data_IF_706224869880
#
_entry.id   IF_706224869880
#
_cell.length_a   1.000
_cell.length_b   1.000
_cell.length_c   1.000
_cell.angle_alpha   90.00
_cell.angle_beta   90.00
_cell.angle_gamma   90.00
#
_symmetry.space_group_name_H-M   'P 1'
#
loop_
_entity.id
_entity.type
_entity.pdbx_description
1 polymer ?
#
# COMPACT_ATOMS: atom_id res chain seq x y z
N UNK A 1 -3.56 4.99 7.80
CA UNK A 1 -4.46 4.50 7.00
C UNK A 1 -3.41 3.36 6.35
N UNK A 2 -3.62 2.25 5.83
CA UNK A 2 -3.15 0.78 5.65
C UNK A 2 -2.46 1.47 3.83
N UNK A 3 -1.40 1.17 3.62
CA UNK A 3 -0.77 1.42 2.29
C UNK A 3 -0.61 -0.10 1.83
N UNK A 4 -1.49 -0.58 1.65
CA UNK A 4 -2.08 -2.28 1.33
C UNK A 4 -1.83 -1.89 -0.30
N UNK A 5 -1.98 -1.53 -0.84
CA UNK A 5 -2.11 -0.98 -2.73
C UNK A 5 -1.06 -1.27 -2.72
N UNK A 6 -0.60 0.33 -2.40
CA UNK A 6 1.37 0.11 -2.73
C UNK A 6 2.19 -1.13 -2.09
N UNK A 7 1.91 -1.43 -1.11
CA UNK A 7 2.43 -2.91 -0.67
C UNK A 7 2.47 -4.02 -1.82
N UNK A 8 1.04 -4.14 -2.08
CA UNK A 8 0.71 -5.32 -2.82
C UNK A 8 1.18 -5.03 -4.33
N UNK A 9 1.09 -4.02 -4.81
CA UNK A 9 2.19 -3.57 -5.99
C UNK A 9 3.14 -3.69 -6.28
N UNK A 10 3.77 -3.29 -5.50
CA UNK A 10 5.41 -3.31 -5.25
C UNK A 10 6.35 -4.95 -4.69
N UNK A 11 5.14 -5.76 -4.03
CA UNK A 11 5.59 -7.32 -4.22
C UNK A 11 4.97 -7.66 -5.66
N UNK A 12 4.08 -7.72 -6.06
CA UNK A 12 3.73 -8.16 -7.57
C UNK A 12 5.15 -7.02 -8.49
N UNK A 13 5.01 -6.52 -8.38
CA UNK A 13 6.85 -6.14 -9.43
C UNK A 13 7.97 -6.82 -9.07
N UNK A 14 7.96 -6.59 -7.74
CA UNK A 14 9.29 -7.46 -7.00
C UNK A 14 9.16 -8.61 -7.91
N UNK A 15 8.18 -9.75 -7.46
CA UNK A 15 7.75 -10.96 -8.02
C UNK A 15 8.48 -11.07 -9.49
N UNK A 16 7.61 -10.37 -10.34
CA UNK A 16 8.21 -10.41 -11.40
C UNK A 16 9.25 -10.36 -11.95
N UNK A 17 10.09 -9.31 -11.06
CA UNK A 17 11.31 -9.05 -11.04
C UNK A 17 12.28 -10.29 -10.62
N UNK A 18 11.73 -11.44 -10.31
CA UNK A 18 12.52 -12.15 -9.62
C UNK A 18 12.23 -13.21 -10.96
N UNK A 19 11.00 -13.83 -11.35
CA UNK A 19 10.72 -14.13 -12.51
C UNK A 19 11.32 -14.02 -13.87
N UNK A 20 11.52 -12.85 -14.11
CA UNK A 20 13.00 -12.40 -14.91
C UNK A 20 14.35 -12.78 -14.82
N UNK A 21 14.27 -12.75 -13.40
CA UNK A 21 16.09 -13.04 -13.31
C UNK A 21 16.42 -14.51 -13.20
N UNK A 22 15.01 -15.43 -12.99
CA UNK A 22 15.12 -17.19 -13.58
C UNK A 22 15.13 -17.16 -14.93
N UNK A 23 14.40 -16.51 -15.41
CA UNK A 23 14.43 -16.39 -16.91
C UNK A 23 15.45 -16.17 -17.64
N UNK A 24 16.21 -15.06 -17.16
CA UNK A 24 17.35 -14.24 -17.55
C UNK A 24 18.99 -15.52 -17.23
N UNK A 25 19.17 -16.42 -16.11
CA UNK A 25 19.47 -17.33 -15.65
C UNK A 25 19.41 -18.78 -17.01
N UNK A 26 18.11 -18.77 -16.99
CA UNK A 26 17.85 -20.12 -17.97
C UNK A 26 18.58 -19.68 -19.01
N UNK A 27 18.08 -18.34 -19.82
CA UNK A 27 18.52 -17.78 -21.08
C UNK A 27 20.23 -18.28 -20.96
N UNK A 28 20.50 -17.71 -20.17
CA UNK A 28 22.31 -17.98 -20.08
C UNK A 28 22.48 -19.03 -19.87
N UNK A 29 22.03 -20.19 -18.97
CA UNK A 29 22.43 -21.91 -19.51
C UNK A 29 22.72 -21.68 -21.04
N UNK A 30 21.08 -21.89 -21.43
CA UNK A 30 21.31 -22.15 -22.80
C UNK A 30 22.17 -21.47 -23.80
N UNK A 31 22.98 -20.22 -23.73
CA UNK A 31 23.86 -19.53 -24.19
C UNK A 31 25.43 -20.07 -24.44
N UNK A 32 25.17 -20.98 -23.18
CA UNK A 32 26.55 -21.72 -22.87
C UNK A 32 26.81 -23.42 -23.23
N UNK A 33 25.65 -23.74 -24.00
CA UNK A 33 25.62 -24.84 -24.81
C UNK A 33 26.29 -24.99 -26.21
N UNK A 34 27.15 -25.66 -26.46
CA UNK A 34 28.29 -25.82 -27.43
C UNK A 34 27.21 -25.40 -28.92
N UNK A 35 26.01 -25.86 -29.15
CA UNK A 35 25.40 -25.59 -30.08
C UNK A 35 24.66 -24.72 -30.68
N UNK A 36 24.70 -23.28 -29.33
CA UNK A 36 24.11 -22.36 -29.38
C UNK A 36 24.84 -21.38 -30.43
N UNK A 37 26.40 -21.51 -30.50
CA UNK A 37 27.28 -20.50 -31.26
C UNK A 37 26.54 -21.24 -32.63
N UNK A 38 26.13 -21.94 -33.48
CA UNK A 38 26.01 -22.15 -34.84
C UNK A 38 24.33 -21.69 -35.16
N UNK A 39 24.13 -21.95 -34.01
CA UNK A 39 22.21 -21.49 -34.75
C UNK A 39 22.29 -19.98 -34.44
N UNK A 40 22.78 -19.32 -33.14
CA UNK A 40 23.08 -18.16 -33.30
C UNK A 40 23.85 -17.31 -34.78
N UNK A 41 24.94 -18.00 -35.37
CA UNK A 41 25.64 -17.48 -36.44
C UNK A 41 24.16 -17.15 -37.38
N UNK A 42 23.59 -18.75 -37.49
CA UNK A 42 22.60 -18.58 -38.40
C UNK A 42 21.54 -17.68 -38.41
N UNK A 43 21.05 -17.22 -37.28
CA UNK A 43 20.16 -16.32 -37.04
C UNK A 43 20.83 -15.01 -37.30
N UNK A 44 21.87 -14.59 -36.99
CA UNK A 44 22.45 -13.42 -37.40
C UNK A 44 22.60 -13.40 -38.84
N UNK A 45 22.84 -14.08 -39.31
CA UNK A 45 23.18 -14.04 -41.31
C UNK A 45 21.74 -13.53 -41.46
N UNK A 46 20.66 -14.80 -41.17
CA UNK A 46 18.99 -14.34 -41.71
C UNK A 46 18.80 -13.22 -41.40
N UNK A 47 19.36 -12.43 -40.58
CA UNK A 47 18.75 -11.39 -40.09
C UNK A 47 19.58 -9.94 -40.58
N UNK A 48 20.62 -10.36 -41.47
CA UNK A 48 21.54 -9.49 -41.95
C UNK A 48 22.25 -8.66 -40.41
N UNK A 49 22.45 -9.16 -39.11
CA UNK A 49 23.11 -8.62 -38.22
C UNK A 49 24.25 -8.85 -37.89
N UNK A 50 25.46 -8.22 -37.73
CA UNK A 50 26.69 -8.26 -37.12
C UNK A 50 26.85 -8.12 -35.52
N UNK A 51 26.44 -9.77 -35.38
CA UNK A 51 26.90 -9.39 -33.95
C UNK A 51 27.18 -10.98 -33.26
N UNK A 52 28.34 -10.62 -32.30
CA UNK A 52 28.57 -11.95 -32.22
C UNK A 52 28.26 -12.85 -30.94
N UNK A 53 28.73 -14.05 -30.72
CA UNK A 53 27.68 -14.87 -29.53
C UNK A 53 28.46 -14.43 -28.54
N UNK A 54 29.78 -13.83 -28.10
CA UNK A 54 30.53 -13.47 -27.13
C UNK A 54 29.77 -11.69 -26.68
N UNK A 55 29.60 -10.66 -27.96
CA UNK A 55 29.13 -9.94 -27.24
C UNK A 55 27.78 -10.10 -27.03
N UNK A 56 27.12 -10.80 -27.70
CA UNK A 56 25.66 -11.38 -27.00
C UNK A 56 25.29 -12.11 -25.83
N UNK A 57 26.55 -12.92 -25.24
CA UNK A 57 26.72 -13.06 -23.92
C UNK A 57 26.64 -12.24 -22.88
N UNK A 58 27.81 -11.00 -23.12
CA UNK A 58 27.65 -10.35 -22.31
C UNK A 58 26.67 -9.18 -22.18
N UNK A 59 25.85 -9.35 -23.36
CA UNK A 59 24.60 -8.03 -23.04
C UNK A 59 24.04 -8.94 -22.00
N UNK A 60 23.44 -10.10 -22.02
CA UNK A 60 23.23 -10.61 -21.23
C UNK A 60 23.09 -10.85 -19.81
N UNK A 61 24.37 -11.15 -19.60
CA UNK A 61 25.12 -10.95 -18.53
C UNK A 61 24.92 -9.46 -17.83
N UNK A 62 25.04 -8.13 -19.24
CA UNK A 62 25.06 -7.11 -18.23
C UNK A 62 23.62 -6.68 -17.69
N UNK A 63 22.77 -6.87 -18.33
CA UNK A 63 21.20 -7.01 -18.52
C UNK A 63 20.73 -7.56 -17.05
N UNK A 64 21.67 -8.98 -16.46
CA UNK A 64 21.56 -9.60 -15.61
C UNK A 64 21.33 -8.89 -14.44
N UNK A 65 22.87 -7.97 -14.19
CA UNK A 65 23.16 -7.47 -13.53
C UNK A 65 22.80 -6.27 -12.96
N UNK A 66 22.02 -5.31 -14.37
CA UNK A 66 21.15 -4.61 -13.69
C UNK A 66 19.81 -4.74 -13.25
N UNK A 67 19.25 -5.97 -13.67
CA UNK A 67 18.14 -6.41 -12.98
C UNK A 67 18.48 -7.24 -11.74
N UNK A 68 19.11 -7.68 -11.19
CA UNK A 68 19.62 -7.86 -10.11
C UNK A 68 19.72 -6.69 -9.13
N UNK A 69 20.75 -5.22 -9.12
CA UNK A 69 20.69 -4.37 -8.68
C UNK A 69 19.67 -3.75 -8.23
N UNK A 70 18.55 -3.22 -9.31
CA UNK A 70 17.36 -2.75 -9.64
C UNK A 70 16.50 -3.71 -8.10
N UNK A 71 16.47 -4.80 -8.68
CA UNK A 71 15.73 -5.86 -8.17
C UNK A 71 16.05 -5.98 -6.48
N UNK A 72 17.15 -6.16 -5.97
CA UNK A 72 17.44 -5.77 -4.48
C UNK A 72 17.50 -4.61 -3.78
N UNK A 73 17.60 -3.15 -4.74
CA UNK A 73 16.97 -2.05 -4.33
C UNK A 73 15.32 -1.91 -4.03
N UNK A 74 14.86 -2.48 -4.72
CA UNK A 74 13.28 -2.66 -4.89
C UNK A 74 12.75 -3.64 -3.77
N UNK A 75 13.02 -4.25 -3.58
CA UNK A 75 12.98 -4.95 -2.32
C UNK A 75 13.05 -4.50 -0.54
N UNK A 76 14.72 -3.55 -0.95
CA UNK A 76 14.47 -2.85 0.21
C UNK A 76 13.67 -1.81 -0.10
N UNK A 77 13.11 -1.05 -1.03
CA UNK A 77 12.09 0.08 -0.87
C UNK A 77 10.79 -0.61 -0.17
N UNK A 78 10.52 -2.01 -0.27
CA UNK A 78 9.15 -2.25 0.58
C UNK A 78 9.52 -2.57 1.52
N UNK A 79 10.71 -3.03 2.21
CA UNK A 79 10.53 -2.78 3.40
C UNK A 79 10.83 -1.37 3.96
N UNK A 80 10.79 -0.08 3.97
CA UNK A 80 11.19 1.41 4.16
C UNK A 80 9.91 1.16 4.03
N UNK A 81 8.88 1.07 2.93
CA UNK A 81 7.81 1.69 2.79
C UNK A 81 7.07 2.09 4.14
N UNK A 82 7.12 1.22 5.43
CA UNK A 82 5.88 1.37 6.73
C UNK A 82 7.43 2.44 7.54
N UNK A 83 8.58 2.63 7.23
CA UNK A 83 9.07 3.41 8.54
C UNK A 83 9.04 5.09 7.50
N UNK A 84 9.64 5.04 6.60
CA UNK A 84 10.07 6.51 5.97
C UNK A 84 9.45 6.15 4.42
N UNK A 85 7.89 6.55 4.37
CA UNK A 85 7.59 6.37 2.71
C UNK A 85 8.46 7.59 1.34
N UNK A 86 8.89 8.53 1.73
CA UNK A 86 9.68 9.75 0.92
C UNK A 86 10.66 8.85 0.44
N UNK A 87 12.00 7.94 1.62
CA UNK A 87 12.77 7.59 1.24
C UNK A 87 12.23 6.07 0.55
N UNK A 88 10.97 5.16 1.16
CA UNK A 88 10.86 4.20 0.08
C UNK A 88 10.41 4.20 -1.51
N UNK A 89 9.53 5.85 -1.90
CA UNK A 89 9.66 6.25 -2.62
C UNK A 89 10.34 6.64 -3.84
N UNK A 90 11.63 7.12 -2.98
CA UNK A 90 12.94 7.55 -3.86
C UNK A 90 13.78 5.75 -4.18
N UNK A 91 13.55 5.04 -3.25
CA UNK A 91 14.52 3.79 -3.71
C UNK A 91 13.72 2.79 -4.81
N UNK A 92 12.18 3.16 -5.02
CA UNK A 92 11.49 2.83 -6.34
C UNK A 92 12.04 3.38 -7.56
N UNK A 93 11.96 5.03 -7.46
CA UNK A 93 12.78 5.79 -9.00
C UNK A 93 14.03 5.32 -9.02
N UNK A 94 15.12 4.71 -8.11
CA UNK A 94 16.14 4.82 -8.64
C UNK A 94 16.13 3.04 -9.36
N UNK A 95 14.93 2.17 -8.62
CA UNK A 95 15.27 0.95 -8.71
C UNK A 95 14.62 0.84 -9.99
N UNK A 96 13.57 1.92 -10.80
CA UNK A 96 13.32 1.86 -12.33
C UNK A 96 14.17 2.40 -12.90
N UNK A 97 14.88 3.94 -12.49
CA UNK A 97 16.06 3.89 -13.36
C UNK A 97 17.04 2.77 -14.06
N UNK A 98 17.55 2.34 -13.04
CA UNK A 98 18.66 1.03 -13.03
C UNK A 98 18.01 -0.35 -14.28
N UNK A 99 16.61 -0.11 -13.49
CA UNK A 99 15.91 -1.61 -14.38
C UNK A 99 15.89 -0.83 -15.21
N UNK A 100 15.78 0.21 -16.07
CA UNK A 100 15.80 0.54 -17.51
C UNK A 100 17.09 0.04 -18.06
N UNK A 101 18.18 -0.38 -17.63
CA UNK A 101 18.72 -1.28 -18.45
C UNK A 101 18.99 -2.38 -18.39
N UNK A 102 17.76 -3.24 -17.47
CA UNK A 102 17.69 -4.61 -17.14
C UNK A 102 16.28 -5.14 -18.49
N UNK A 103 16.36 -4.55 -18.95
CA UNK A 103 14.97 -4.89 -19.76
C UNK A 103 14.35 -5.49 -19.15
N UNK A 104 13.73 -5.38 -18.11
CA UNK A 104 12.82 -5.92 -17.43
C UNK A 104 11.85 -4.61 -16.93
N UNK A 105 11.01 -4.19 -18.54
CA UNK A 105 10.18 -3.13 -18.32
C UNK A 105 9.01 -2.75 -17.28
N UNK A 106 8.12 -4.03 -17.31
CA UNK A 106 7.04 -4.06 -16.73
C UNK A 106 7.42 -4.00 -14.79
N UNK A 107 8.31 -4.86 -14.28
CA UNK A 107 8.51 -4.20 -13.24
C UNK A 107 9.38 -2.87 -13.07
N UNK A 108 9.87 -2.61 -13.92
CA UNK A 108 10.37 -1.06 -13.74
C UNK A 108 9.32 -0.48 -14.14
N UNK A 109 8.24 -0.26 -14.88
CA UNK A 109 6.86 0.58 -14.31
C UNK A 109 5.85 0.88 -13.55
N UNK A 110 5.90 -0.74 -12.51
CA UNK A 110 5.81 -0.74 -11.73
C UNK A 110 6.22 -0.30 -10.45
N UNK A 111 7.16 -0.08 -10.24
CA UNK A 111 7.97 -0.02 -9.45
C UNK A 111 8.24 2.19 -9.36
N UNK A 112 8.14 2.12 -10.81
CA UNK A 112 7.67 3.93 -10.97
C UNK A 112 6.40 4.15 -10.69
N UNK A 113 5.53 3.22 -11.17
CA UNK A 113 4.12 3.69 -9.98
C UNK A 113 3.87 3.59 -8.86
N UNK A 114 4.48 2.94 -8.13
CA UNK A 114 4.63 2.84 -6.74
C UNK A 114 5.35 3.86 -6.52
N UNK A 115 6.35 4.48 -6.75
CA UNK A 115 7.58 5.77 -6.48
C UNK A 115 6.67 6.47 -6.63
N UNK A 116 5.86 7.04 -7.19
CA UNK A 116 4.75 8.15 -7.42
C UNK A 116 3.68 8.02 -6.39
N UNK A 117 3.10 7.01 -6.72
CA UNK A 117 2.06 6.60 -5.41
C UNK A 117 2.26 6.85 -3.82
N UNK A 118 4.19 7.03 -3.44
CA UNK A 118 4.27 7.27 -2.02
C UNK A 118 4.26 8.71 -2.10
N UNK A 119 4.65 9.14 -2.98
CA UNK A 119 5.23 10.66 -2.67
C UNK A 119 3.61 11.25 -3.54
N UNK A 120 2.63 11.00 -3.69
CA UNK A 120 1.33 11.90 -4.02
C UNK A 120 0.41 11.59 -2.40
N UNK A 121 0.66 10.34 -2.15
CA UNK A 121 -0.23 10.24 -1.37
C UNK A 121 -0.11 10.78 0.44
N UNK A 122 -0.65 11.52 0.38
CA UNK A 122 -0.18 12.23 1.91
C UNK A 122 -1.07 11.46 2.94
N UNK A 123 -0.25 11.83 4.13
CA UNK A 123 -0.81 11.09 5.32
C UNK A 123 -2.42 11.48 5.64
N UNK A 124 -3.35 10.68 5.72
CA UNK A 124 -4.57 11.69 5.95
C UNK A 124 -4.62 11.78 7.73
N UNK A 125 -3.31 11.55 8.68
CA UNK A 125 -2.93 11.78 9.58
C UNK A 125 -2.98 13.20 10.02
N UNK A 126 -3.33 14.57 9.04
CA UNK A 126 -3.51 15.72 9.05
C UNK A 126 -4.63 16.84 9.27
N UNK A 127 -5.93 15.51 8.81
CA UNK A 127 -7.34 16.57 8.88
C UNK A 127 -7.76 15.68 10.34
N UNK A 128 -7.62 15.17 11.34
CA UNK A 128 -7.69 14.70 12.86
C UNK A 128 -7.73 15.78 13.80
N UNK A 129 -6.33 16.30 13.47
CA UNK A 129 -5.59 17.31 14.35
C UNK A 129 -6.34 18.83 14.86
N UNK A 130 -7.76 19.27 14.33
CA UNK A 130 -8.10 20.49 14.15
C UNK A 130 -9.58 21.08 14.35
N UNK A 131 -10.25 19.73 14.67
CA UNK A 131 -11.63 19.83 15.52
C UNK A 131 -11.92 19.17 16.84
N UNK A 132 -11.63 19.09 17.30
CA UNK A 132 -11.58 19.37 18.74
C UNK A 132 -10.79 19.70 19.87
N UNK A 133 -11.02 21.39 19.90
CA UNK A 133 -11.07 22.07 20.95
C UNK A 133 -12.47 22.71 21.41
N UNK A 134 -13.30 21.57 22.28
CA UNK A 134 -14.09 21.84 23.23
C UNK A 134 -13.56 21.01 24.46
N UNK A 135 -13.70 22.03 25.71
CA UNK A 135 -13.71 21.58 27.05
C UNK A 135 -14.79 20.61 27.54
N UNK A 136 -14.51 19.18 27.81
CA UNK A 136 -14.96 18.48 28.61
C UNK A 136 -15.71 18.58 30.05
N UNK A 137 -16.35 18.70 30.37
CA UNK A 137 -16.72 19.12 31.88
C UNK A 137 -16.94 17.67 32.03
N UNK A 138 -16.57 17.10 33.03
CA UNK A 138 -17.13 15.70 33.47
C UNK A 138 -18.12 16.05 34.79
N UNK A 139 -19.07 15.65 34.90
CA UNK A 139 -20.11 15.07 36.04
C UNK A 139 -19.93 13.87 36.39
N UNK A 140 -19.93 14.03 37.27
CA UNK A 140 -19.50 12.69 38.69
C UNK A 140 -20.90 11.64 38.83
N UNK A 141 -21.18 10.34 38.53
CA UNK A 141 -21.58 9.83 38.93
C UNK A 141 -23.23 9.90 40.11
N UNK A 142 -24.11 9.56 40.22
CA UNK A 142 -25.29 8.94 40.93
C UNK A 142 -26.13 7.94 40.43
N UNK A 143 -25.35 7.10 41.04
CA UNK A 143 -26.34 6.09 40.61
C UNK A 143 -27.57 5.97 41.45
N UNK A 144 -28.98 6.24 41.37
CA UNK A 144 -30.49 5.75 42.40
C UNK A 144 -31.05 5.98 41.10
N UNK A 145 -31.79 4.51 41.25
CA UNK A 145 -33.58 4.18 40.79
C UNK A 145 -33.26 4.25 39.31
N UNK A 146 -33.66 2.87 38.97
CA UNK A 146 -34.51 2.22 38.14
C UNK A 146 -35.68 2.07 38.59
N UNK A 147 -37.25 2.61 38.16
CA UNK A 147 -38.66 2.42 38.78
C UNK A 147 -39.14 2.07 36.88
N UNK A 148 -39.71 1.45 36.75
CA UNK A 148 -40.83 0.91 35.77
C UNK A 148 -41.81 1.71 35.70
N UNK A 149 -42.65 1.55 34.82
CA UNK A 149 -44.26 2.86 34.56
C UNK A 149 -45.32 1.32 35.24
N UNK A 150 -45.72 2.23 36.66
CA UNK A 150 -47.54 1.80 36.95
C UNK A 150 -48.55 2.98 36.61
N UNK A 151 -49.45 2.22 35.62
CA UNK A 151 -50.63 2.96 35.33
C UNK A 151 -51.04 3.14 36.94
N UNK A 152 -51.48 4.37 37.48
CA UNK A 152 -52.07 4.40 38.43
C UNK A 152 -53.67 5.44 37.98
N UNK A 153 -54.52 4.44 38.18
CA UNK A 153 -56.44 4.91 38.07
C UNK A 153 -56.34 5.97 38.93
N UNK A 154 -56.73 7.27 38.02
CA UNK A 154 -56.87 8.50 39.33
C UNK A 154 -58.17 8.39 39.45
N UNK A 155 -58.48 8.36 40.64
CA UNK A 155 -59.52 8.52 41.38
C UNK A 155 -60.13 10.23 41.83
N UNK A 156 -60.67 10.80 41.00
CA UNK A 156 -61.21 12.10 40.41
C UNK A 156 -61.76 12.60 41.58
N UNK A 157 -62.17 11.74 42.60
CA UNK A 157 -63.22 12.63 43.54
C UNK A 157 -62.20 12.94 44.86
N UNK A 158 -61.06 11.82 44.67
CA UNK A 158 -60.06 12.48 46.18
C UNK A 158 -59.00 13.72 45.91
N UNK A 159 -58.85 13.68 44.37
CA UNK A 159 -58.62 15.27 44.10
C UNK A 159 -59.08 16.11 44.24
N UNK A 160 -60.32 16.33 44.29
CA UNK A 160 -61.68 17.32 44.09
C UNK A 160 -61.48 17.37 45.65
N UNK A 161 -61.40 16.80 46.83
CA UNK A 161 -61.52 17.08 47.95
C UNK A 161 -59.98 17.69 48.41
N UNK A 162 -58.79 17.27 47.84
CA UNK A 162 -57.98 18.22 48.18
C UNK A 162 -57.86 19.71 47.42
N UNK A 163 -58.39 20.08 46.78
CA UNK A 163 -57.76 21.11 46.18
C UNK A 163 -59.02 22.62 46.93
N UNK A 164 -60.19 21.41 47.94
CA UNK A 164 -60.76 21.96 48.40
C UNK A 164 -60.29 22.80 49.65
N UNK A 165 -59.47 21.61 50.13
CA UNK A 165 -58.85 21.93 51.33
C UNK A 165 -57.52 22.87 52.16
N UNK A 166 -57.06 22.97 50.59
CA UNK A 166 -55.63 23.89 50.11
C UNK A 166 -56.10 25.64 50.01
N UNK A 167 -57.63 25.77 49.74
CA UNK A 167 -57.87 27.25 49.00
C UNK A 167 -58.59 27.92 50.04
N UNK A 168 -58.10 28.78 50.54
CA UNK A 168 -58.57 29.64 51.37
C UNK A 168 -59.85 30.87 51.18
N UNK A 169 -59.90 30.83 49.80
CA UNK A 169 -60.75 31.94 49.01
C UNK A 169 -62.31 31.27 48.59
N UNK A 170 -62.65 30.40 48.85
CA UNK A 170 -64.10 29.75 48.48
C UNK A 170 -64.65 29.91 50.00
N UNK A 171 -65.79 31.00 49.66
CA UNK A 171 -66.82 31.20 50.60
C UNK A 171 -67.94 29.54 49.42
#
# INVERSE_FOLDING_TARGET
MSRKTERILAWIANSLSLIFLIFSIIVYAFINVPEFKEVFNEMNQQQGVEMSPEAFKASIIFQGVFTLISTILAFIAVFTIKGNRILAGCLFIVSAIIGMFGGNFIAMILWFIVGIMLFVKKDDNNQANHINQMPNYNIYNNEKEKQKPQQQDMNPEAEMKRKKDDDPYIY
#
